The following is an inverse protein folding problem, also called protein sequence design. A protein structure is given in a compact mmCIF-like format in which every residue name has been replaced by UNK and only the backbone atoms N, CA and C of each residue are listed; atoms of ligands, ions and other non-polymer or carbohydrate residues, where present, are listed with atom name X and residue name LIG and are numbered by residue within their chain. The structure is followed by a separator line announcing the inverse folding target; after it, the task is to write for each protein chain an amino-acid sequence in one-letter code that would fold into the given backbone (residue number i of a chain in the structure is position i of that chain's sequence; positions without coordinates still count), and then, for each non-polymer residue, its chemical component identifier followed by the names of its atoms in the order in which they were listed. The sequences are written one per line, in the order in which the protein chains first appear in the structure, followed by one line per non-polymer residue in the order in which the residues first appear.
data_IF_343021666676
#
_entry.id   IF_343021666676
#
_cell.length_a   1.000
_cell.length_b   1.000
_cell.length_c   1.000
_cell.angle_alpha   90.00
_cell.angle_beta   90.00
_cell.angle_gamma   90.00
#
_symmetry.space_group_name_H-M   'P 1'
#
loop_
_entity.id
_entity.type
_entity.pdbx_description
1 polymer ?
#
# COMPACT_ATOMS: atom_id res chain seq x y z
N UNK A 1 22.43 35.24 -4.44
CA UNK A 1 21.15 34.84 -5.73
C UNK A 1 21.25 33.06 -5.56
N UNK A 2 20.35 32.72 -5.68
CA UNK A 2 20.01 31.40 -5.48
C UNK A 2 20.15 30.79 -7.19
N UNK A 3 20.84 29.71 -7.78
CA UNK A 3 20.76 29.44 -8.90
C UNK A 3 19.38 29.32 -9.49
N UNK A 4 18.67 30.00 -10.24
CA UNK A 4 17.18 29.07 -10.49
C UNK A 4 17.73 27.99 -11.25
N UNK A 5 16.88 27.23 -11.27
CA UNK A 5 16.64 25.89 -11.67
C UNK A 5 16.18 26.20 -13.09
N UNK A 6 17.25 25.66 -14.36
CA UNK A 6 17.01 26.27 -15.86
C UNK A 6 15.62 25.51 -16.27
N UNK A 7 14.88 24.52 -15.55
CA UNK A 7 13.68 24.53 -16.27
C UNK A 7 12.56 24.02 -14.68
N UNK A 8 11.22 24.31 -15.62
CA UNK A 8 9.98 24.69 -14.49
C UNK A 8 9.52 23.28 -14.41
N UNK A 9 8.67 22.95 -13.07
CA UNK A 9 8.34 21.71 -13.33
C UNK A 9 7.32 21.08 -14.52
N UNK A 10 6.75 21.70 -14.79
CA UNK A 10 5.80 21.68 -16.34
C UNK A 10 6.72 20.79 -17.39
N UNK A 11 8.33 22.15 -17.75
CA UNK A 11 8.72 21.80 -18.85
C UNK A 11 10.06 19.82 -17.99
N UNK A 12 10.15 19.73 -17.13
CA UNK A 12 10.38 18.61 -16.28
C UNK A 12 9.94 17.61 -17.14
N UNK A 13 8.69 17.49 -16.56
CA UNK A 13 7.15 16.49 -16.77
C UNK A 13 7.11 15.94 -18.39
N UNK A 14 7.38 17.68 -19.52
CA UNK A 14 7.55 17.11 -20.92
C UNK A 14 8.94 16.22 -21.29
N UNK A 15 9.76 16.66 -20.98
CA UNK A 15 10.99 15.79 -20.78
C UNK A 15 11.11 14.45 -20.49
N UNK A 16 10.54 14.14 -19.09
CA UNK A 16 10.34 12.90 -18.82
C UNK A 16 9.14 12.32 -19.57
N UNK A 17 7.85 12.49 -19.97
CA UNK A 17 7.12 12.25 -21.08
C UNK A 17 7.61 11.35 -22.49
N UNK A 18 8.24 12.60 -22.82
CA UNK A 18 9.06 12.53 -24.45
C UNK A 18 10.20 11.31 -24.49
N UNK A 19 11.02 11.51 -23.19
CA UNK A 19 11.74 10.52 -22.92
C UNK A 19 11.58 9.25 -22.75
N UNK A 20 10.19 8.69 -21.92
CA UNK A 20 9.57 7.58 -21.45
C UNK A 20 8.73 7.09 -22.18
N UNK A 21 7.70 7.59 -22.74
CA UNK A 21 7.12 7.41 -24.08
C UNK A 21 7.33 7.52 -25.28
N UNK A 22 8.11 8.77 -25.84
CA UNK A 22 8.05 8.93 -27.23
C UNK A 22 9.60 8.19 -27.60
N UNK A 23 10.31 7.63 -26.50
CA UNK A 23 11.67 7.10 -26.98
C UNK A 23 13.02 8.15 -27.23
N UNK A 24 12.45 9.11 -27.23
CA UNK A 24 13.36 10.30 -27.94
C UNK A 24 14.51 10.57 -26.83
N UNK A 25 16.04 10.48 -27.68
CA UNK A 25 17.26 10.60 -26.94
C UNK A 25 17.67 11.76 -26.00
N UNK A 26 18.03 11.60 -24.66
CA UNK A 26 18.64 12.50 -23.81
C UNK A 26 19.10 14.11 -24.18
N UNK A 27 20.17 13.55 -25.39
CA UNK A 27 20.51 14.36 -26.17
C UNK A 27 20.22 15.27 -26.65
N UNK A 28 19.00 15.16 -27.39
CA UNK A 28 18.07 15.55 -28.05
C UNK A 28 17.03 16.92 -27.42
N UNK A 29 16.63 16.17 -26.29
CA UNK A 29 16.10 16.57 -25.47
C UNK A 29 16.89 17.96 -24.46
N UNK A 30 18.06 17.26 -24.63
CA UNK A 30 19.09 18.17 -23.62
C UNK A 30 19.47 19.47 -24.78
N UNK A 31 19.34 19.45 -26.07
CA UNK A 31 19.75 20.52 -26.67
C UNK A 31 18.18 21.26 -27.21
N UNK A 32 17.34 20.84 -26.77
CA UNK A 32 16.04 21.95 -27.38
C UNK A 32 15.55 22.57 -26.37
N UNK A 33 15.87 21.96 -24.78
CA UNK A 33 15.56 22.60 -23.81
C UNK A 33 16.98 23.46 -22.73
N UNK A 34 17.94 22.88 -23.36
CA UNK A 34 18.89 24.32 -23.17
C UNK A 34 19.72 23.71 -21.99
N UNK A 35 19.39 22.53 -21.59
CA UNK A 35 19.89 21.98 -19.95
C UNK A 35 20.87 20.74 -20.38
N UNK A 36 22.11 21.02 -19.45
CA UNK A 36 22.99 20.10 -19.53
C UNK A 36 22.45 18.46 -19.53
N UNK A 37 22.54 17.31 -20.66
CA UNK A 37 22.29 15.89 -20.39
C UNK A 37 22.88 15.35 -19.34
N UNK A 38 24.06 15.71 -18.57
CA UNK A 38 23.67 15.06 -16.78
C UNK A 38 22.84 15.52 -16.15
N UNK A 39 21.89 16.29 -16.36
CA UNK A 39 21.29 16.92 -15.53
C UNK A 39 19.66 16.30 -15.71
N UNK A 40 19.73 16.09 -16.91
CA UNK A 40 18.57 15.15 -17.40
C UNK A 40 18.78 14.06 -16.93
N UNK A 41 19.69 13.05 -17.11
CA UNK A 41 19.90 11.70 -16.83
C UNK A 41 20.15 11.56 -15.24
N UNK A 42 20.51 12.31 -14.63
CA UNK A 42 20.57 12.20 -13.19
C UNK A 42 19.01 12.67 -12.67
N UNK A 43 18.03 13.88 -13.45
CA UNK A 43 16.77 13.57 -12.77
C UNK A 43 16.20 12.36 -13.44
N UNK A 44 16.27 11.77 -14.62
CA UNK A 44 15.30 11.12 -15.08
C UNK A 44 16.10 9.37 -14.81
N UNK A 45 16.90 9.38 -13.89
CA UNK A 45 17.50 8.23 -12.94
C UNK A 45 16.36 6.88 -12.87
N UNK A 46 16.07 6.00 -13.58
CA UNK A 46 14.93 4.71 -13.78
C UNK A 46 14.89 4.10 -12.70
N UNK A 47 15.87 4.29 -11.64
CA UNK A 47 16.41 2.99 -10.92
C UNK A 47 16.03 4.58 -9.18
N UNK A 48 15.78 5.42 -9.33
CA UNK A 48 16.09 6.35 -7.92
C UNK A 48 14.60 6.60 -7.71
N UNK A 49 13.98 6.29 -6.68
CA UNK A 49 13.10 6.46 -6.11
C UNK A 49 13.41 8.18 -5.82
N UNK A 50 11.73 8.58 -6.65
CA UNK A 50 11.31 10.04 -7.17
C UNK A 50 11.77 11.00 -5.93
N UNK A 51 11.50 10.21 -4.48
CA UNK A 51 11.22 11.19 -3.48
C UNK A 51 11.81 10.72 -2.31
N UNK A 52 12.18 11.36 -1.24
CA UNK A 52 13.09 11.02 0.09
C UNK A 52 12.35 9.92 0.52
N UNK A 53 11.06 9.34 0.32
CA UNK A 53 9.86 8.69 1.01
C UNK A 53 9.57 7.62 0.18
N UNK A 54 10.43 6.43 -1.25
CA UNK A 54 10.38 5.36 -1.62
C UNK A 54 9.33 5.11 -2.32
N UNK A 55 8.60 5.49 -2.66
CA UNK A 55 8.03 5.88 -4.09
C UNK A 55 8.18 5.26 -5.37
N UNK A 56 7.74 4.15 -5.93
CA UNK A 56 7.68 3.07 -6.78
C UNK A 56 8.12 4.07 -8.46
N UNK A 57 8.98 3.77 -9.11
CA UNK A 57 9.56 4.46 -10.40
C UNK A 57 8.30 3.89 -11.34
N UNK A 58 8.04 5.67 -12.01
CA UNK A 58 6.75 5.30 -12.90
C UNK A 58 7.03 4.21 -13.97
N UNK A 59 8.25 3.80 -14.15
CA UNK A 59 7.58 2.39 -15.16
C UNK A 59 7.31 0.93 -14.57
N UNK A 60 7.27 1.06 -12.91
CA UNK A 60 7.11 -0.12 -12.02
C UNK A 60 5.54 -0.01 -11.64
N UNK A 61 5.19 1.47 -11.73
CA UNK A 61 3.63 1.68 -11.96
C UNK A 61 2.74 1.43 -12.94
N UNK A 62 3.33 1.75 -13.95
CA UNK A 62 2.94 1.69 -15.46
C UNK A 62 2.86 -0.40 -15.26
N UNK A 63 3.94 -0.81 -15.11
CA UNK A 63 3.90 -2.06 -15.42
C UNK A 63 2.77 -2.99 -14.80
N UNK A 64 2.54 -2.68 -13.08
CA UNK A 64 1.72 -3.21 -12.10
C UNK A 64 0.34 -2.61 -12.94
N UNK A 65 -0.14 -1.27 -12.79
CA UNK A 65 -0.99 -1.18 -13.84
C UNK A 65 -1.42 -1.80 -15.01
N UNK A 66 -0.62 -1.94 -15.96
CA UNK A 66 -1.02 -3.12 -17.39
C UNK A 66 -1.33 -4.48 -16.72
N UNK A 67 -0.49 -4.86 -16.03
CA UNK A 67 -0.86 -6.32 -15.19
C UNK A 67 -2.21 -6.66 -14.61
N UNK A 68 -2.63 -5.33 -13.71
CA UNK A 68 -4.32 -5.34 -13.22
C UNK A 68 -4.74 -5.04 -14.13
N UNK A 69 -5.06 -4.24 -15.42
CA UNK A 69 -6.05 -4.09 -16.87
C UNK A 69 -6.17 -5.65 -16.98
N UNK A 70 -4.65 -6.44 -17.43
CA UNK A 70 -5.51 -7.54 -18.01
C UNK A 70 -5.66 -8.40 -17.23
N UNK A 71 -5.78 -8.43 -15.82
CA UNK A 71 -6.45 -9.56 -14.84
C UNK A 71 -8.03 -8.42 -14.88
N UNK A 72 -8.48 -7.78 -15.07
CA UNK A 72 -9.48 -6.76 -15.11
C UNK A 72 -10.11 -7.53 -16.43
N UNK A 73 -9.61 -7.35 -17.49
CA UNK A 73 -10.30 -8.18 -18.69
C UNK A 73 -10.13 -9.37 -18.68
N UNK A 74 -9.34 -10.16 -18.36
CA UNK A 74 -9.53 -11.47 -17.91
C UNK A 74 -10.79 -12.04 -17.55
N UNK A 75 -11.31 -11.14 -16.44
CA UNK A 75 -11.99 -11.55 -15.11
C UNK A 75 -13.62 -11.43 -16.17
N UNK A 76 -13.72 -10.05 -16.70
CA UNK A 76 -14.49 -9.46 -17.27
C UNK A 76 -15.15 -10.51 -18.83
N UNK A 77 -14.29 -11.05 -19.36
CA UNK A 77 -14.25 -12.48 -20.29
C UNK A 77 -14.73 -13.33 -19.50
N UNK A 78 -14.73 -13.82 -18.32
CA UNK A 78 -15.04 -15.06 -17.65
C UNK A 78 -16.87 -14.46 -17.16
N UNK A 79 -16.55 -13.19 -16.94
CA UNK A 79 -18.18 -12.79 -16.99
C UNK A 79 -19.10 -12.97 -17.88
N UNK A 80 -18.53 -12.48 -19.08
CA UNK A 80 -19.08 -12.83 -20.44
C UNK A 80 -19.45 -13.57 -20.95
N UNK A 81 -18.90 -15.09 -20.57
CA UNK A 81 -19.61 -16.50 -20.30
C UNK A 81 -20.62 -17.19 -19.77
N UNK A 82 -20.63 -15.69 -18.66
CA UNK A 82 -22.05 -16.58 -18.19
C UNK A 82 -23.36 -16.35 -18.47
N UNK A 83 -24.47 -16.95 -18.54
CA UNK A 83 -25.73 -16.31 -19.13
C UNK A 83 -25.91 -15.00 -18.26
N UNK A 84 -26.52 -13.58 -18.59
CA UNK A 84 -26.82 -13.28 -18.14
C UNK A 84 -27.50 -12.46 -17.02
N UNK A 85 -28.76 -13.64 -16.38
CA UNK A 85 -28.35 -13.57 -15.20
C UNK A 85 -28.04 -13.89 -14.20
N UNK A 86 -26.73 -14.63 -14.65
CA UNK A 86 -25.73 -15.11 -13.34
C UNK A 86 -24.55 -13.39 -13.85
N UNK A 87 -24.47 -13.33 -14.66
CA UNK A 87 -23.83 -11.63 -14.75
C UNK A 87 -24.11 -10.76 -14.01
N UNK A 88 -25.53 -10.47 -13.79
CA UNK A 88 -26.69 -9.61 -12.69
C UNK A 88 -25.61 -9.91 -11.58
N UNK A 89 -25.91 -11.57 -11.01
CA UNK A 89 -25.77 -11.88 -9.42
C UNK A 89 -24.01 -11.64 -9.01
N UNK A 90 -23.37 -12.17 -10.05
CA UNK A 90 -21.81 -11.37 -9.79
C UNK A 90 -21.50 -10.10 -9.54
N UNK A 91 -22.13 -8.88 -10.51
CA UNK A 91 -22.11 -7.33 -9.98
C UNK A 91 -22.73 -7.61 -8.76
N UNK A 92 -23.88 -7.87 -8.46
CA UNK A 92 -24.73 -7.72 -7.08
C UNK A 92 -23.87 -8.05 -6.18
N UNK A 93 -23.01 -9.23 -5.84
CA UNK A 93 -22.32 -9.77 -5.19
C UNK A 93 -20.75 -8.83 -4.93
N UNK A 94 -20.63 -8.34 -6.29
CA UNK A 94 -19.41 -7.18 -5.94
C UNK A 94 -19.50 -6.24 -5.19
N UNK A 95 -20.81 -5.56 -5.94
CA UNK A 95 -21.26 -4.99 -4.90
C UNK A 95 -21.09 -4.61 -3.37
N UNK A 96 -22.13 -5.76 -3.20
CA UNK A 96 -22.56 -6.22 -1.72
C UNK A 96 -21.14 -6.32 -1.16
N UNK A 97 -20.08 -6.82 -1.32
CA UNK A 97 -18.76 -6.88 -1.04
C UNK A 97 -17.85 -5.89 -0.53
N UNK A 98 -18.10 -4.87 -1.75
CA UNK A 98 -17.63 -3.24 -1.41
C UNK A 98 -18.48 -2.58 -0.56
N UNK A 99 -19.70 -2.61 -0.11
CA UNK A 99 -20.77 -1.85 0.67
C UNK A 99 -19.97 -2.98 2.05
N UNK A 100 -20.03 -3.92 2.04
CA UNK A 100 -19.34 -4.14 3.48
C UNK A 100 -17.80 -4.14 3.77
N UNK A 101 -17.16 -3.44 3.08
CA UNK A 101 -16.26 -3.32 3.18
C UNK A 101 -15.95 -1.66 3.38
N UNK A 102 -17.16 -0.86 3.33
CA UNK A 102 -17.27 0.35 3.33
C UNK A 102 -17.51 0.58 4.91
N UNK A 103 -18.72 -0.21 5.34
CA UNK A 103 -19.47 -0.41 6.53
C UNK A 103 -18.34 -1.03 7.65
N UNK A 104 -17.28 -1.94 6.80
CA UNK A 104 -16.25 -2.13 8.34
C UNK A 104 -15.67 -0.85 8.65
N UNK A 105 -15.20 -0.50 7.58
CA UNK A 105 -14.15 0.55 7.58
C UNK A 105 -14.50 1.57 8.31
N UNK A 106 -16.29 2.32 8.15
CA UNK A 106 -16.83 3.04 8.69
C UNK A 106 -17.31 2.31 10.41
N UNK A 107 -17.27 1.48 10.42
CA UNK A 107 -16.93 0.93 11.79
C UNK A 107 -16.16 0.74 12.86
N UNK A 108 -14.70 0.46 12.01
CA UNK A 108 -13.59 1.13 12.31
C UNK A 108 -13.10 2.40 12.53
N UNK A 109 -13.62 3.30 11.66
CA UNK A 109 -13.94 4.52 12.74
C UNK A 109 -14.73 5.02 13.60
N UNK A 110 -15.71 4.53 13.88
CA UNK A 110 -16.50 4.62 14.97
C UNK A 110 -15.91 3.94 16.11
N UNK A 111 -15.24 2.64 16.51
CA UNK A 111 -14.80 1.79 16.76
C UNK A 111 -12.93 2.51 17.34
N UNK A 112 -12.67 3.52 16.52
CA UNK A 112 -11.23 4.01 16.97
C UNK A 112 -11.67 4.93 17.72
N UNK A 113 -12.56 6.07 17.71
CA UNK A 113 -12.87 7.14 17.85
C UNK A 113 -13.63 6.74 19.36
N UNK A 114 -14.10 5.53 19.57
CA UNK A 114 -14.50 5.12 20.89
C UNK A 114 -13.55 4.89 21.79
N UNK A 115 -12.78 4.16 21.20
CA UNK A 115 -11.40 3.15 22.04
C UNK A 115 -10.46 4.56 22.67
N UNK A 116 -10.32 5.65 21.78
CA UNK A 116 -9.84 7.00 22.20
C UNK A 116 -10.52 7.40 23.45
N UNK A 117 -11.80 7.66 23.05
CA UNK A 117 -12.42 8.09 24.25
C UNK A 117 -12.78 7.60 25.63
N UNK A 118 -12.70 6.13 25.61
CA UNK A 118 -12.35 5.49 26.58
C UNK A 118 -11.59 5.55 27.14
N UNK A 119 -10.78 5.59 26.72
CA UNK A 119 -8.87 5.20 27.02
C UNK A 119 -8.13 7.13 27.37
N UNK A 120 -9.29 7.71 27.04
CA UNK A 120 -9.20 9.53 27.81
C UNK A 120 -9.88 9.32 29.09
N UNK A 121 -10.80 8.66 29.61
CA UNK A 121 -11.85 8.76 30.19
C UNK A 121 -11.20 7.27 31.78
N UNK A 122 -10.64 6.48 30.93
CA UNK A 122 -9.88 5.74 32.16
C UNK A 122 -8.35 6.38 32.58
N UNK A 123 -8.04 6.62 31.29
CA UNK A 123 -6.76 7.84 32.05
C UNK A 123 -7.18 9.06 33.27
N UNK A 124 -7.90 9.65 32.81
CA UNK A 124 -8.76 10.89 33.91
C UNK A 124 -8.98 10.01 35.18
N UNK A 125 -9.56 8.64 35.22
CA UNK A 125 -9.68 7.83 36.73
C UNK A 125 -8.18 8.02 37.26
N UNK A 126 -7.00 7.35 36.59
CA UNK A 126 -5.86 7.58 37.76
C UNK A 126 -5.68 8.49 38.40
N UNK A 127 -6.01 10.08 38.21
CA UNK A 127 -5.81 10.68 39.12
C UNK A 127 -6.62 9.94 40.60
N UNK A 128 -7.35 9.64 40.17
CA UNK A 128 -7.82 9.11 42.08
C UNK A 128 -7.44 8.55 42.69
N UNK A 129 -6.72 7.57 41.87
CA UNK A 129 -5.17 6.16 42.68
C UNK A 129 -4.67 7.23 43.55
N UNK A 130 -4.17 6.76 44.95
CA UNK A 130 -3.27 7.32 45.99
C UNK A 130 -2.47 6.52 45.54
N UNK A 131 -1.12 6.71 45.28
CA UNK A 131 0.51 6.67 45.13
C UNK A 131 0.68 5.79 45.79
N UNK A 132 0.66 6.51 47.10
CA UNK A 132 1.24 6.12 48.67
C UNK A 132 0.64 5.17 49.26
N UNK A 133 -0.82 4.52 48.61
CA UNK A 133 -1.30 3.61 49.17
C UNK A 133 -2.61 2.86 48.50
N UNK A 134 -2.25 2.43 47.00
CA UNK A 134 -3.07 1.95 45.90
C UNK A 134 -3.93 0.87 46.17
N UNK A 135 -3.89 1.10 47.63
CA UNK A 135 -4.67 -1.00 47.81
C UNK A 135 -6.07 -0.56 48.80
N UNK A 136 -6.14 1.05 48.91
CA UNK A 136 -7.24 2.21 49.53
C UNK A 136 -8.38 1.44 48.98
N UNK A 137 -9.63 1.25 49.45
CA UNK A 137 -10.59 1.23 48.79
C UNK A 137 -11.02 1.75 47.37
N UNK A 138 -11.16 3.52 47.90
CA UNK A 138 -10.85 4.36 46.66
C UNK A 138 -10.47 4.10 45.46
N UNK A 139 -8.66 3.47 45.83
CA UNK A 139 -7.70 3.64 44.84
C UNK A 139 -8.14 2.12 44.15
N UNK A 140 -8.68 0.98 44.53
CA UNK A 140 -9.07 -0.02 44.05
C UNK A 140 -10.22 -0.09 43.22
N UNK A 141 -10.95 0.98 43.53
CA UNK A 141 -12.13 1.19 42.87
C UNK A 141 -12.78 1.91 41.37
N UNK A 142 -11.13 2.88 41.51
CA UNK A 142 -10.21 3.66 40.35
C UNK A 142 -9.91 2.54 39.49
N UNK A 143 -9.27 1.58 40.07
CA UNK A 143 -8.26 0.59 39.35
C UNK A 143 -9.48 -0.18 38.43
N UNK A 144 -10.15 -0.93 38.93
CA UNK A 144 -11.04 -1.70 38.69
C UNK A 144 -11.84 -0.91 37.27
N UNK A 145 -12.33 0.25 37.23
CA UNK A 145 -12.92 1.29 36.46
C UNK A 145 -12.09 1.73 34.81
N UNK A 146 -10.88 1.51 35.31
CA UNK A 146 -9.51 1.88 34.24
C UNK A 146 -9.67 0.34 33.78
N UNK A 147 -9.54 -0.80 34.65
CA UNK A 147 -9.84 -2.34 34.04
C UNK A 147 -10.58 -2.12 32.74
N UNK A 148 -11.68 -1.81 33.67
CA UNK A 148 -13.28 -2.15 32.93
C UNK A 148 -12.96 -1.35 31.47
N UNK A 149 -12.94 0.40 31.76
CA UNK A 149 -13.01 0.73 30.32
C UNK A 149 -11.53 0.29 29.41
N UNK A 150 -10.66 0.19 29.95
CA UNK A 150 -9.72 -0.48 29.08
C UNK A 150 -9.76 -1.44 28.45
N UNK A 151 -10.79 -2.44 28.80
CA UNK A 151 -10.88 -3.42 27.82
C UNK A 151 -12.03 -3.44 26.80
N UNK A 152 -12.82 -2.47 27.08
CA UNK A 152 -13.72 -1.94 26.31
C UNK A 152 -13.12 -1.40 25.23
N UNK A 153 -12.36 -0.24 25.69
CA UNK A 153 -11.21 0.43 24.45
C UNK A 153 -10.98 -0.67 23.63
N UNK A 154 -10.47 -1.53 23.95
CA UNK A 154 -9.71 -2.27 23.29
C UNK A 154 -10.66 -3.21 22.41
N UNK A 155 -11.61 -3.92 22.94
CA UNK A 155 -12.39 -4.16 22.03
C UNK A 155 -13.55 -3.32 21.19
N UNK A 156 -13.51 -1.94 21.44
CA UNK A 156 -13.95 -0.96 20.52
C UNK A 156 -12.93 -0.87 19.03
N UNK A 157 -11.62 -1.10 19.22
CA UNK A 157 -10.76 -1.37 18.43
C UNK A 157 -10.17 -2.76 17.42
N UNK A 158 -10.87 -3.61 18.01
CA UNK A 158 -10.56 -4.62 17.46
C UNK A 158 -10.97 -4.82 15.76
N UNK A 159 -11.90 -4.29 14.98
CA UNK A 159 -12.29 -4.10 13.91
C UNK A 159 -11.30 -3.24 13.19
N UNK A 160 -10.69 -2.13 13.87
CA UNK A 160 -9.73 -0.88 13.04
C UNK A 160 -8.58 -1.99 13.95
N UNK A 161 -7.82 -2.32 13.92
CA UNK A 161 -6.74 -3.34 14.26
C UNK A 161 -6.73 -4.52 13.55
N UNK A 162 -7.67 -5.49 13.35
CA UNK A 162 -7.62 -6.38 12.33
C UNK A 162 -7.95 -5.84 10.42
N UNK A 163 -8.23 -4.72 10.78
CA UNK A 163 -7.85 -4.12 9.33
C UNK A 163 -6.43 -3.41 9.29
N UNK A 164 -5.76 -2.93 10.34
CA UNK A 164 -4.17 -2.72 10.14
C UNK A 164 -3.72 -3.80 9.62
N UNK A 165 -3.69 -4.75 10.46
CA UNK A 165 -2.91 -6.02 10.15
C UNK A 165 -3.52 -6.89 8.82
N UNK A 166 -4.52 -6.74 8.40
CA UNK A 166 -4.85 -6.88 7.49
C UNK A 166 -3.79 -5.90 6.02
N UNK A 167 -4.00 -5.26 6.12
CA UNK A 167 -3.16 -4.59 5.53
C UNK A 167 -1.66 -4.61 5.43
N UNK A 168 -0.96 -4.51 6.38
CA UNK A 168 0.45 -5.22 6.87
C UNK A 168 0.39 -6.43 6.05
N UNK A 169 -0.53 -7.47 6.60
CA UNK A 169 -0.24 -9.00 5.56
C UNK A 169 -0.04 -8.73 4.05
N UNK A 170 -1.60 -8.16 3.50
CA UNK A 170 -0.95 -7.47 2.11
C UNK A 170 0.35 -6.92 1.71
N UNK A 171 0.57 -6.18 2.57
CA UNK A 171 1.96 -4.97 2.21
C UNK A 171 3.12 -6.31 2.10
N UNK A 172 3.40 -7.12 3.12
CA UNK A 172 4.33 -8.16 3.63
C UNK A 172 4.67 -8.89 1.77
N UNK A 173 2.91 -9.16 1.73
CA UNK A 173 3.05 -10.45 0.27
C UNK A 173 3.08 -9.55 -1.28
N UNK A 174 3.04 -8.39 -0.81
CA UNK A 174 3.39 -7.56 -1.96
C UNK A 174 4.71 -7.03 -2.05
N UNK A 175 5.88 -6.96 -0.79
CA UNK A 175 7.32 -6.98 -0.68
C UNK A 175 7.98 -8.74 -0.90
N UNK A 176 7.79 -9.74 -0.70
CA UNK A 176 7.85 -10.75 -1.14
C UNK A 176 7.88 -10.88 -2.46
N UNK A 177 7.02 -10.48 -3.20
CA UNK A 177 6.56 -10.95 -4.72
C UNK A 177 7.43 -9.83 -5.30
N UNK A 178 7.72 -8.57 -4.86
CA UNK A 178 8.57 -7.66 -5.40
C UNK A 178 10.18 -8.52 -5.55
N UNK A 179 10.36 -9.03 -4.57
CA UNK A 179 11.57 -9.59 -3.52
C UNK A 179 12.03 -10.58 -4.96
N UNK A 180 11.23 -11.40 -5.36
CA UNK A 180 11.46 -12.77 -5.90
C UNK A 180 11.55 -12.07 -7.14
N UNK A 181 10.84 -11.43 -8.34
CA UNK A 181 10.83 -11.01 -9.29
C UNK A 181 12.29 -10.32 -9.38
N UNK A 182 12.50 -9.24 -9.22
CA UNK A 182 13.79 -8.77 -8.77
C UNK A 182 15.13 -9.66 -8.63
N UNK A 183 14.56 -10.74 -7.95
CA UNK A 183 16.01 -12.26 -7.66
C UNK A 183 16.23 -12.89 -8.99
N UNK A 184 14.31 -12.84 -9.66
CA UNK A 184 14.53 -13.90 -10.95
C UNK A 184 14.90 -12.94 -11.96
N UNK A 185 15.02 -11.54 -12.28
CA UNK A 185 15.63 -10.64 -13.10
C UNK A 185 17.08 -10.73 -13.14
N UNK A 186 17.97 -11.17 -11.87
CA UNK A 186 19.33 -11.25 -11.81
C UNK A 186 19.74 -12.16 -11.97
N UNK A 187 18.90 -13.41 -12.67
CA UNK A 187 19.49 -14.58 -13.19
C UNK A 187 19.70 -14.73 -14.48
N UNK A 188 20.97 -15.80 -14.91
CA UNK A 188 21.33 -15.94 -16.55
C UNK A 188 20.05 -16.99 -16.72
N UNK A 189 20.24 -17.06 -17.94
CA UNK A 189 19.17 -18.27 -18.31
C UNK A 189 19.35 -19.69 -18.55
N UNK A 190 20.48 -20.05 -18.45
CA UNK A 190 20.88 -21.10 -17.69
C UNK A 190 20.27 -21.27 -16.30
N UNK A 191 20.34 -20.58 -15.27
CA UNK A 191 19.61 -20.63 -13.55
C UNK A 191 18.67 -20.13 -13.88
N UNK A 192 17.48 -19.87 -15.10
CA UNK A 192 16.29 -19.51 -14.81
C UNK A 192 16.06 -20.90 -15.24
N UNK A 193 16.71 -21.73 -16.37
CA UNK A 193 16.07 -23.18 -16.77
C UNK A 193 16.57 -24.18 -15.67
N UNK A 194 17.35 -24.37 -15.09
CA UNK A 194 17.56 -24.99 -13.83
C UNK A 194 16.48 -25.13 -12.79
N UNK A 195 16.06 -23.63 -12.67
CA UNK A 195 14.99 -23.51 -11.23
C UNK A 195 13.50 -24.42 -12.10
N UNK A 196 13.39 -23.76 -13.38
CA UNK A 196 12.21 -24.56 -13.76
C UNK A 196 12.15 -26.17 -13.51
N UNK A 197 13.30 -26.43 -14.28
CA UNK A 197 13.82 -28.50 -14.32
C UNK A 197 13.24 -28.90 -12.63
N UNK A 198 14.18 -28.00 -11.55
CA UNK A 198 13.59 -28.09 -10.21
C UNK A 198 12.31 -27.94 -9.47
N UNK A 199 11.22 -26.85 -9.95
CA UNK A 199 9.89 -26.66 -9.66
C UNK A 199 9.34 -27.43 -10.34
N UNK A 200 10.05 -28.50 -11.65
CA UNK A 200 8.87 -29.07 -12.46
C UNK A 200 8.67 -30.44 -11.91
N UNK A 201 9.78 -30.84 -11.34
CA UNK A 201 10.60 -32.38 -10.94
C UNK A 201 9.87 -32.13 -9.10
N UNK A 202 9.35 -30.86 -8.84
CA UNK A 202 8.68 -30.90 -7.62
C UNK A 202 7.48 -31.28 -7.25
N UNK A 203 6.80 -30.68 -8.97
CA UNK A 203 5.07 -30.79 -8.72
C UNK A 203 4.63 -32.17 -9.55
N UNK A 204 5.38 -32.62 -10.11
CA UNK A 204 5.35 -34.20 -10.94
C UNK A 204 5.29 -35.11 -10.41
N UNK A 205 5.43 -35.16 -9.36
CA UNK A 205 5.56 -36.48 -7.70
C UNK A 205 4.37 -36.80 -6.79
#
# INVERSE_FOLDING_TARGET
MGRKSSLTPEQWVQVERRHLIDGEPINRLAAEFGVNESSIRRKIKPNKPELPNGEKPLQVLAQEKSEADLQCRRIADQIAELPISRQRIVNELANMLTDISTHLASAARFGAATAHRLSGIAHAQVERIDDANPTSPESMEALKGIAGLTKMANEASEIGINLLRANKEAVDDMGKRSAEKSRLENYTDDQLDALIAERSATIGG
#
